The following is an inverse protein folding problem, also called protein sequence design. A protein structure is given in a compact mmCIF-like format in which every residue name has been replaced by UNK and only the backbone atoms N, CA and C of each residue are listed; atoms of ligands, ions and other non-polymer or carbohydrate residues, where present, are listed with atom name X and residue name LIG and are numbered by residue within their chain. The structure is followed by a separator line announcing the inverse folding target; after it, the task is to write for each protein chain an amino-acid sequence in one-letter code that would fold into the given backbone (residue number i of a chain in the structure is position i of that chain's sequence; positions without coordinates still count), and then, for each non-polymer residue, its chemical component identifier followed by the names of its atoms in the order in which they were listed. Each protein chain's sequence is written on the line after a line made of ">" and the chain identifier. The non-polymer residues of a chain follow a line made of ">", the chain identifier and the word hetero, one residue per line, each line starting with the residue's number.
data_IF_777717167207
#
_entry.id   IF_777717167207
#
_cell.length_a   1.000
_cell.length_b   1.000
_cell.length_c   1.000
_cell.angle_alpha   90.00
_cell.angle_beta   90.00
_cell.angle_gamma   90.00
#
_symmetry.space_group_name_H-M   'P 1'
#
loop_
_entity.id
_entity.type
_entity.pdbx_description
1 polymer ?
#
# COMPACT_ATOMS: atom_id res chain seq x y z
N UNK A 1 -19.59 21.47 3.60
CA UNK A 1 -18.64 21.31 4.34
C UNK A 1 -17.14 20.73 3.51
N UNK A 2 -16.38 21.11 4.41
CA UNK A 2 -15.05 21.05 3.48
C UNK A 2 -14.12 20.34 4.18
N UNK A 3 -14.30 19.70 5.32
CA UNK A 3 -13.22 19.06 5.61
C UNK A 3 -12.50 18.03 4.52
N UNK A 4 -11.26 17.57 4.77
CA UNK A 4 -10.61 16.98 3.30
C UNK A 4 -10.00 15.95 4.34
N UNK A 5 -10.64 14.82 3.86
CA UNK A 5 -10.46 13.28 4.44
C UNK A 5 -8.99 12.57 4.11
N UNK A 6 -8.62 13.33 3.38
CA UNK A 6 -7.48 12.88 2.93
C UNK A 6 -5.94 14.13 2.75
N UNK A 7 -4.76 13.85 2.90
CA UNK A 7 -3.71 15.06 3.15
C UNK A 7 -2.29 14.50 3.22
N UNK A 8 -1.46 14.82 1.54
CA UNK A 8 -0.31 14.42 1.52
C UNK A 8 0.35 15.02 1.67
N UNK A 9 1.53 15.23 2.08
CA UNK A 9 2.72 16.64 2.03
C UNK A 9 3.85 16.06 1.93
N UNK A 10 4.69 16.77 0.50
CA UNK A 10 5.75 16.20 0.06
C UNK A 10 7.07 16.73 0.85
N UNK A 11 7.88 16.26 1.94
CA UNK A 11 8.95 16.42 2.37
C UNK A 11 10.31 16.87 1.41
N UNK A 12 10.98 18.05 0.98
CA UNK A 12 11.84 17.60 0.15
C UNK A 12 13.32 17.12 0.49
N UNK A 13 13.64 17.13 1.83
CA UNK A 13 14.72 17.08 3.06
C UNK A 13 14.98 16.03 2.98
N UNK A 14 13.81 14.60 3.12
CA UNK A 14 13.74 13.61 3.28
C UNK A 14 13.22 12.67 1.61
N UNK A 15 12.87 13.57 0.68
CA UNK A 15 11.94 13.00 -0.40
C UNK A 15 11.14 12.11 -0.13
N UNK A 16 10.42 12.24 1.04
CA UNK A 16 9.25 11.64 1.06
C UNK A 16 8.00 12.02 1.09
N UNK A 17 7.00 11.37 0.92
CA UNK A 17 5.29 11.83 1.18
C UNK A 17 5.21 11.26 2.53
N UNK A 18 4.11 11.90 3.52
CA UNK A 18 3.66 11.66 4.69
C UNK A 18 1.90 11.64 3.98
N UNK A 19 1.37 11.03 4.08
CA UNK A 19 0.01 10.89 3.57
C UNK A 19 -0.69 10.60 5.35
N UNK A 20 -1.46 11.27 5.56
CA UNK A 20 -2.54 11.62 6.64
C UNK A 20 -3.79 11.13 6.06
N UNK A 21 -4.63 10.44 6.49
CA UNK A 21 -6.31 10.04 6.30
C UNK A 21 -7.18 10.28 7.36
N UNK A 22 -8.42 10.40 7.32
CA UNK A 22 -9.64 10.64 8.13
C UNK A 22 -10.27 8.98 7.93
N UNK A 23 -10.35 8.46 9.70
CA UNK A 23 -10.30 7.42 9.74
C UNK A 23 -11.67 7.31 9.91
N UNK A 24 -12.18 6.17 9.96
CA UNK A 24 -14.34 6.17 10.20
C UNK A 24 -14.33 6.08 11.44
N UNK A 25 -15.37 6.38 11.69
CA UNK A 25 -16.31 6.89 13.14
C UNK A 25 -15.57 5.37 14.26
N UNK A 26 -15.11 4.30 13.10
CA UNK A 26 -14.57 3.19 14.13
C UNK A 26 -12.93 3.82 14.70
N UNK A 27 -12.82 4.57 14.40
CA UNK A 27 -11.06 5.05 14.47
C UNK A 27 -10.16 4.62 13.69
N UNK A 28 -8.74 5.07 13.51
CA UNK A 28 -7.96 4.40 13.14
C UNK A 28 -7.99 2.97 13.55
N UNK A 29 -7.06 1.89 12.63
CA UNK A 29 -7.18 0.30 12.27
C UNK A 29 -6.27 0.75 13.42
N UNK A 30 -6.34 -0.45 14.41
CA UNK A 30 -4.87 -0.88 15.13
C UNK A 30 -4.20 -2.01 14.88
N UNK A 31 -3.63 -2.41 15.61
CA UNK A 31 -2.63 -4.07 14.36
C UNK A 31 -3.94 -4.26 13.60
N UNK A 32 -3.21 -4.71 12.24
CA UNK A 32 -3.76 -5.23 11.28
C UNK A 32 -3.42 -6.83 11.46
N UNK A 33 -4.60 -7.54 11.32
CA UNK A 33 -4.72 -8.90 11.63
C UNK A 33 -4.46 -10.07 10.78
N UNK A 34 -3.73 -9.39 9.58
CA UNK A 34 -2.86 -9.88 8.38
C UNK A 34 -1.29 -10.43 8.69
N UNK A 35 -0.94 -11.82 9.36
CA UNK A 35 0.35 -12.14 8.93
C UNK A 35 0.81 -12.26 8.44
N UNK A 36 0.52 -12.50 6.62
CA UNK A 36 1.10 -12.60 5.95
C UNK A 36 1.99 -11.80 5.05
N UNK A 37 3.27 -11.66 5.06
CA UNK A 37 4.00 -10.73 4.17
C UNK A 37 3.74 -11.00 2.83
N UNK A 38 3.65 -11.96 2.16
CA UNK A 38 3.62 -12.31 0.27
C UNK A 38 3.09 -13.63 0.64
N UNK A 39 2.10 -13.58 -0.52
CA UNK A 39 1.38 -14.39 -1.07
C UNK A 39 2.22 -15.07 -1.92
N UNK A 40 2.75 -16.69 -1.97
CA UNK A 40 3.87 -17.54 -3.10
C UNK A 40 2.95 -16.98 -4.20
N UNK A 41 4.53 -16.24 -4.98
CA UNK A 41 4.18 -16.34 -6.68
C UNK A 41 4.12 -17.70 -6.99
N UNK A 42 3.36 -17.51 -8.50
CA UNK A 42 3.98 -18.58 -9.35
C UNK A 42 5.14 -19.44 -9.58
N UNK A 43 5.79 -20.32 -9.82
CA UNK A 43 7.08 -20.54 -10.02
C UNK A 43 7.89 -19.54 -11.24
N UNK A 44 7.07 -19.47 -12.00
CA UNK A 44 7.52 -18.80 -12.97
C UNK A 44 7.26 -17.69 -13.23
N UNK A 45 6.46 -16.82 -12.52
CA UNK A 45 7.02 -15.57 -11.65
C UNK A 45 7.59 -14.85 -11.37
N UNK A 46 8.15 -15.93 -10.25
CA UNK A 46 9.09 -15.72 -9.53
C UNK A 46 9.89 -14.43 -9.61
N UNK A 47 10.94 -15.22 -10.50
CA UNK A 47 12.41 -14.31 -10.94
C UNK A 47 11.92 -12.49 -11.17
N UNK A 48 10.66 -12.70 -12.28
CA UNK A 48 10.39 -11.52 -12.46
C UNK A 48 9.47 -10.95 -11.46
N UNK A 49 8.88 -10.95 -10.35
CA UNK A 49 8.53 -10.78 -9.54
C UNK A 49 9.59 -9.97 -8.30
N UNK A 50 10.63 -10.69 -8.25
CA UNK A 50 11.35 -10.37 -7.44
C UNK A 50 12.75 -9.04 -8.27
N UNK A 51 12.49 -9.27 -9.28
CA UNK A 51 13.30 -8.07 -10.47
C UNK A 51 12.63 -6.69 -10.21
N UNK A 52 11.42 -6.80 -10.11
CA UNK A 52 10.37 -5.50 -10.24
C UNK A 52 10.59 -4.73 -8.49
N UNK A 53 10.66 -5.92 -7.71
CA UNK A 53 10.52 -5.31 -6.26
C UNK A 53 12.43 -5.31 -6.28
N UNK A 54 12.96 -5.55 -6.72
CA UNK A 54 14.45 -4.74 -6.76
C UNK A 54 14.47 -3.41 -7.28
N UNK A 55 13.51 -3.46 -8.04
CA UNK A 55 14.03 -1.62 -9.29
C UNK A 55 12.96 -1.27 -8.16
N UNK A 56 11.86 -1.31 -7.24
CA UNK A 56 11.02 -0.36 -6.56
C UNK A 56 11.66 -0.03 -5.03
N UNK A 57 12.85 -0.69 -4.46
CA UNK A 57 13.51 -0.94 -3.74
C UNK A 57 14.64 0.37 -4.18
N UNK A 58 15.21 0.13 -5.52
CA UNK A 58 16.27 0.98 -5.79
C UNK A 58 15.86 2.15 -5.85
N UNK A 59 14.79 2.56 -6.72
CA UNK A 59 14.52 3.33 -7.13
C UNK A 59 13.36 4.32 -5.72
N UNK A 60 13.65 3.57 -4.39
CA UNK A 60 12.93 4.46 -3.25
C UNK A 60 11.59 4.42 -2.88
N UNK A 61 10.82 3.22 -3.70
CA UNK A 61 9.06 3.64 -3.33
C UNK A 61 8.74 2.35 -2.58
N UNK A 62 9.64 1.44 -2.38
CA UNK A 62 9.63 0.66 -1.12
C UNK A 62 10.78 1.40 -0.57
N UNK A 63 10.82 1.15 0.78
CA UNK A 63 11.92 1.15 1.95
C UNK A 63 12.13 -0.02 3.13
N UNK A 64 13.62 -0.64 3.50
CA UNK A 64 13.26 -1.47 4.47
C UNK A 64 12.75 -1.04 5.66
N UNK A 65 11.67 -1.47 6.22
CA UNK A 65 10.80 -1.01 7.45
C UNK A 65 12.34 -0.59 8.84
N UNK A 66 12.34 0.28 9.59
CA UNK A 66 13.14 0.45 10.75
C UNK A 66 12.32 0.90 11.91
N UNK A 67 12.12 -0.20 12.84
CA UNK A 67 11.46 -0.45 14.09
C UNK A 67 12.28 0.74 15.00
N UNK A 68 13.46 1.11 14.56
CA UNK A 68 13.49 2.21 15.78
C UNK A 68 13.10 3.37 15.60
N UNK A 69 13.43 4.15 14.08
CA UNK A 69 12.78 5.22 13.68
C UNK A 69 11.04 5.42 13.73
N UNK A 70 10.62 4.50 12.99
CA UNK A 70 9.40 3.99 12.55
C UNK A 70 8.22 3.35 13.71
N UNK A 71 9.16 2.93 15.13
CA UNK A 71 8.12 2.26 15.66
C UNK A 71 7.96 0.98 15.60
N UNK A 72 6.73 0.30 16.44
CA UNK A 72 6.72 -1.22 16.61
C UNK A 72 5.07 -1.49 15.15
N UNK A 73 5.61 -2.42 13.97
CA UNK A 73 5.05 -2.83 13.10
C UNK A 73 3.44 -2.72 13.77
N UNK A 74 2.55 -1.71 12.35
CA UNK A 74 1.05 -1.62 13.03
C UNK A 74 0.64 -2.76 12.38
N UNK A 75 0.87 -3.70 11.47
CA UNK A 75 0.26 -4.21 10.44
C UNK A 75 1.48 -4.72 9.23
N UNK A 76 0.80 -5.80 8.58
CA UNK A 76 1.43 -5.78 7.57
C UNK A 76 0.31 -6.05 6.07
N UNK A 77 0.81 -5.44 5.02
CA UNK A 77 -0.09 -5.58 3.49
C UNK A 77 0.77 -6.30 2.92
N UNK A 78 -0.05 -7.32 2.45
CA UNK A 78 0.80 -8.94 1.84
C UNK A 78 1.36 -8.20 0.53
N UNK A 79 2.08 -8.57 -0.16
CA UNK A 79 2.79 -8.36 -1.41
C UNK A 79 2.15 -9.69 -2.22
N UNK A 80 1.70 -9.65 -3.47
CA UNK A 80 1.58 -10.73 -4.21
C UNK A 80 1.35 -10.59 -6.11
N UNK A 81 2.40 -11.74 -6.05
CA UNK A 81 2.59 -11.39 -8.14
C UNK A 81 1.27 -11.62 -8.91
N UNK A 82 1.10 -10.46 -9.74
CA UNK A 82 0.08 -10.46 -10.60
C UNK A 82 0.73 -10.21 -12.09
N UNK A 83 0.11 -11.86 -12.89
CA UNK A 83 0.76 -11.67 -14.62
C UNK A 83 0.18 -11.22 -14.64
N UNK A 84 0.38 -9.99 -16.00
CA UNK A 84 0.08 -9.31 -17.21
C UNK A 84 0.18 -10.00 -18.66
N UNK A 85 -0.43 -11.18 -18.72
CA UNK A 85 0.02 -11.86 -20.14
C UNK A 85 0.04 -10.81 -21.31
N UNK A 86 -0.81 -10.12 -21.52
CA UNK A 86 -1.38 -8.71 -22.43
C UNK A 86 -0.28 -8.14 -22.51
N UNK A 87 0.69 -7.71 -21.22
CA UNK A 87 1.89 -6.89 -21.06
C UNK A 87 2.84 -7.50 -21.65
N UNK A 88 3.30 -9.14 -21.06
CA UNK A 88 3.94 -10.08 -20.93
C UNK A 88 4.83 -9.82 -19.94
N UNK A 89 4.53 -9.15 -18.38
CA UNK A 89 5.17 -8.47 -17.66
C UNK A 89 5.04 -9.13 -16.05
N UNK A 90 5.21 -9.37 -14.88
CA UNK A 90 4.57 -9.47 -13.99
C UNK A 90 4.60 -8.19 -12.58
N UNK A 91 3.83 -7.89 -11.93
CA UNK A 91 3.59 -6.68 -11.33
C UNK A 91 3.58 -7.19 -9.41
N UNK A 92 4.17 -6.31 -8.72
CA UNK A 92 3.51 -7.27 -7.11
C UNK A 92 2.83 -6.04 -6.89
N UNK A 93 1.68 -6.49 -6.19
CA UNK A 93 0.55 -5.76 -5.61
C UNK A 93 0.59 -6.51 -4.14
N UNK A 94 0.34 -4.54 -3.85
CA UNK A 94 0.01 -4.41 -2.28
C UNK A 94 -1.39 -5.11 -2.43
N UNK A 95 -1.71 -6.27 -1.51
CA UNK A 95 -3.20 -6.24 -0.72
C UNK A 95 -4.03 -5.24 0.55
N UNK A 96 -4.39 -4.34 -0.12
CA UNK A 96 -5.01 -3.17 0.67
C UNK A 96 -6.52 -3.75 1.36
N UNK A 97 -7.06 -5.04 1.19
CA UNK A 97 -8.31 -5.19 1.45
C UNK A 97 -8.86 -4.64 2.89
N UNK A 98 -7.73 -5.53 3.96
CA UNK A 98 -7.97 -5.62 5.26
C UNK A 98 -7.94 -3.70 5.55
N UNK A 99 -7.09 -2.87 4.92
CA UNK A 99 -6.69 -1.58 5.32
C UNK A 99 -7.87 -0.98 4.73
N UNK A 100 -8.39 -1.01 3.82
CA UNK A 100 -9.51 -0.29 3.53
C UNK A 100 -10.89 -0.48 3.82
N UNK A 101 -11.12 -1.70 4.71
CA UNK A 101 -12.32 -1.61 5.49
C UNK A 101 -12.24 -0.68 6.92
N UNK A 102 -11.15 0.28 7.01
CA UNK A 102 -10.90 1.34 7.93
C UNK A 102 -11.17 2.75 7.57
N UNK A 103 -10.66 3.09 6.44
CA UNK A 103 -10.82 4.27 5.51
C UNK A 103 -12.80 4.29 5.40
N UNK A 104 -12.52 5.89 5.64
CA UNK A 104 -14.18 5.96 4.97
C UNK A 104 -14.37 6.23 3.57
N UNK A 105 -15.51 5.98 3.02
CA UNK A 105 -15.43 6.05 1.83
C UNK A 105 -16.14 7.34 1.73
N UNK A 106 -15.19 8.24 1.37
CA UNK A 106 -15.72 9.78 1.02
C UNK A 106 -16.29 9.60 -0.73
N UNK A 107 -17.39 9.41 -0.70
CA UNK A 107 -18.14 9.51 -1.74
C UNK A 107 -18.51 10.96 -2.26
N UNK A 108 -17.01 11.52 -2.97
CA UNK A 108 -17.23 13.18 -3.27
C UNK A 108 -18.59 12.60 -4.42
N UNK A 109 -19.39 13.77 -4.21
CA UNK A 109 -20.78 13.95 -4.94
C UNK A 109 -20.37 13.67 -6.59
N UNK A 110 -19.84 12.24 -6.88
CA UNK A 110 -19.40 11.75 -8.15
C UNK A 110 -20.64 11.00 -8.54
N UNK A 111 -21.23 11.18 -9.38
CA UNK A 111 -21.75 10.79 -10.45
C UNK A 111 -21.47 9.47 -10.81
N UNK A 112 -21.22 8.18 -9.96
CA UNK A 112 -20.50 7.23 -10.60
C UNK A 112 -21.85 6.68 -11.98
N UNK A 113 -21.13 7.15 -13.23
CA UNK A 113 -21.92 6.62 -14.61
C UNK A 113 -22.32 5.50 -14.34
N UNK A 114 -23.77 4.98 -14.23
CA UNK A 114 -24.52 4.17 -14.55
C UNK A 114 -23.94 3.50 -15.71
#
# INVERSE_FOLDING_TARGET
>A
IREKDFTATYCPSTRSWTAVWKWSDAGEPGVLRNTVEEYPPANVARGAYEDELRKWIKDGWLVPYDESEQGPTKGLLPLMAVIQRNKKKVRPVMDFRELNSYIENHTADADVCS
#
